data_IF_003034400034
#
_entry.id   IF_003034400034
#
_cell.length_a   1.000
_cell.length_b   1.000
_cell.length_c   1.000
_cell.angle_alpha   90.00
_cell.angle_beta   90.00
_cell.angle_gamma   90.00
#
_symmetry.space_group_name_H-M   'P 1'
#
loop_
_entity.id
_entity.type
_entity.pdbx_description
1 polymer ?
#
# COMPACT_ATOMS: atom_id res chain seq x y z
N UNK A 1 -22.03 -32.47 13.49
CA UNK A 1 -21.82 -30.65 13.83
C UNK A 1 -20.54 -30.29 14.38
N UNK A 2 -19.12 -30.08 13.54
CA UNK A 2 -17.96 -30.02 14.21
C UNK A 2 -17.91 -28.41 14.97
N UNK A 3 -18.14 -28.26 16.17
CA UNK A 3 -17.96 -27.26 16.88
C UNK A 3 -16.45 -26.02 16.44
N UNK A 4 -16.66 -25.44 16.48
CA UNK A 4 -15.66 -24.13 16.01
C UNK A 4 -14.57 -24.41 17.38
N UNK A 5 -13.13 -25.14 17.24
CA UNK A 5 -12.27 -25.58 18.04
C UNK A 5 -12.24 -23.72 18.53
N UNK A 6 -12.10 -23.46 19.70
CA UNK A 6 -12.05 -22.32 20.83
C UNK A 6 -10.04 -23.06 21.10
N UNK A 7 -9.50 -22.23 20.28
CA UNK A 7 -7.97 -22.10 20.87
C UNK A 7 -7.92 -20.84 22.17
N UNK A 8 -6.98 -21.60 22.99
CA UNK A 8 -6.70 -20.59 24.46
C UNK A 8 -6.00 -19.90 24.33
N UNK A 9 -5.90 -19.31 23.32
CA UNK A 9 -5.17 -17.98 23.16
C UNK A 9 -5.42 -16.80 22.33
N UNK A 10 -5.43 -15.46 22.58
CA UNK A 10 -5.48 -14.20 22.06
C UNK A 10 -4.04 -13.83 21.28
N UNK A 11 -4.39 -13.35 20.17
CA UNK A 11 -3.41 -12.65 19.13
C UNK A 11 -3.38 -11.08 19.34
N UNK A 12 -1.99 -10.98 20.45
CA UNK A 12 -2.08 -9.28 20.56
C UNK A 12 -0.64 -8.84 19.64
N UNK A 13 -1.17 -7.80 19.48
CA UNK A 13 -0.21 -6.70 18.11
C UNK A 13 -0.27 -7.02 16.86
N UNK A 14 -1.47 -7.98 16.68
CA UNK A 14 -1.27 -8.48 15.10
C UNK A 14 -1.61 -7.14 14.26
N UNK A 15 -0.88 -7.13 12.80
CA UNK A 15 -0.73 -6.11 11.82
C UNK A 15 -1.32 -6.19 10.90
N UNK A 16 -2.84 -6.15 11.00
CA UNK A 16 -3.10 -6.70 9.55
C UNK A 16 -2.33 -6.56 7.90
N UNK A 17 -2.86 -6.84 6.81
CA UNK A 17 -2.48 -7.06 5.70
C UNK A 17 -3.71 -7.08 4.63
N UNK A 18 -3.99 -6.37 4.31
CA UNK A 18 -5.27 -6.69 3.02
C UNK A 18 -4.59 -6.67 1.97
N UNK A 19 -5.28 -7.77 1.44
CA UNK A 19 -5.20 -8.32 -0.17
C UNK A 19 -6.17 -7.87 -1.04
N UNK A 20 -6.29 -7.10 -2.24
CA UNK A 20 -7.61 -6.61 -2.31
C UNK A 20 -7.18 -6.93 -4.10
N UNK A 21 -8.06 -7.41 -4.71
CA UNK A 21 -7.55 -7.38 -6.07
C UNK A 21 -8.92 -6.94 -7.24
N UNK A 22 -8.56 -5.71 -7.33
CA UNK A 22 -9.12 -4.49 -8.36
C UNK A 22 -9.96 -5.46 -9.86
N UNK A 23 -10.89 -5.76 -10.00
CA UNK A 23 -11.76 -5.88 -11.01
C UNK A 23 -11.52 -5.62 -12.46
N UNK A 24 -11.44 -5.91 -13.68
CA UNK A 24 -10.98 -5.28 -14.95
C UNK A 24 -9.65 -4.29 -14.69
N UNK A 25 -8.97 -5.01 -14.25
CA UNK A 25 -7.60 -4.14 -13.70
C UNK A 25 -6.71 -3.57 -15.53
N UNK A 26 -6.86 -5.10 -16.00
CA UNK A 26 -5.76 -5.10 -17.59
C UNK A 26 -5.88 -3.58 -17.73
N UNK A 27 -7.60 -3.35 -18.04
CA UNK A 27 -8.33 -2.12 -18.91
C UNK A 27 -7.62 -1.01 -18.39
N UNK A 28 -7.79 -0.97 -17.49
CA UNK A 28 -7.17 0.07 -16.25
C UNK A 28 -5.90 0.79 -16.34
N UNK A 29 -5.10 -0.54 -16.00
CA UNK A 29 -3.70 -0.31 -15.90
C UNK A 29 -3.05 -0.03 -17.28
N UNK A 30 -3.90 -0.48 -18.37
CA UNK A 30 -3.20 0.00 -20.05
C UNK A 30 -3.22 1.67 -19.84
N UNK A 31 -4.36 2.20 -19.28
CA UNK A 31 -4.76 3.81 -19.27
C UNK A 31 -4.08 4.61 -18.48
N UNK A 32 -4.16 3.62 -16.81
CA UNK A 32 -3.08 4.14 -16.16
C UNK A 32 -1.48 4.29 -16.38
N UNK A 33 -0.57 3.37 -17.51
CA UNK A 33 0.56 3.45 -17.59
C UNK A 33 0.56 4.58 -18.51
N UNK A 34 -0.60 5.02 -19.39
CA UNK A 34 -0.37 6.01 -20.53
C UNK A 34 0.10 7.39 -19.87
N UNK A 35 -1.01 7.70 -18.56
CA UNK A 35 -1.57 8.86 -17.71
C UNK A 35 -0.16 8.98 -16.84
N UNK A 36 0.44 7.72 -16.37
CA UNK A 36 1.91 8.09 -15.57
C UNK A 36 2.82 8.30 -16.75
N UNK A 37 3.26 7.75 -17.90
CA UNK A 37 4.23 8.45 -18.83
C UNK A 37 3.98 9.69 -19.69
N UNK A 38 2.38 10.38 -19.33
CA UNK A 38 2.39 11.66 -19.74
C UNK A 38 2.83 12.56 -18.51
N UNK A 39 2.46 12.39 -17.28
CA UNK A 39 3.03 13.24 -16.03
C UNK A 39 4.47 13.03 -16.04
N UNK A 40 5.01 11.61 -16.17
CA UNK A 40 6.68 12.15 -16.09
C UNK A 40 7.35 13.10 -16.95
N UNK A 41 6.55 12.96 -18.04
CA UNK A 41 7.09 13.96 -18.85
C UNK A 41 6.80 15.41 -18.70
N UNK A 42 6.46 16.08 -17.99
CA UNK A 42 5.72 17.42 -17.41
C UNK A 42 6.35 17.48 -16.58
N UNK A 43 7.01 16.13 -15.26
CA UNK A 43 7.13 16.53 -14.13
C UNK A 43 8.47 15.88 -14.06
N UNK A 44 9.84 16.47 -13.09
CA UNK A 44 10.94 15.70 -12.44
C UNK A 44 10.98 14.71 -11.71
N UNK A 45 9.48 14.97 -11.30
CA UNK A 45 9.47 14.42 -9.96
C UNK A 45 10.32 14.41 -8.69
N UNK A 46 9.62 13.83 -7.30
CA UNK A 46 10.27 14.22 -6.05
C UNK A 46 11.36 13.07 -5.95
N UNK A 47 12.10 13.53 -4.68
CA UNK A 47 13.24 12.56 -4.61
C UNK A 47 12.72 12.31 -2.48
N UNK A 48 12.15 11.20 -2.15
CA UNK A 48 11.45 10.93 -0.88
C UNK A 48 12.91 9.33 -0.58
N UNK A 49 11.73 8.05 -0.33
CA UNK A 49 12.17 7.01 -0.07
C UNK A 49 12.99 6.77 -1.47
N UNK A 50 12.14 7.02 -2.47
CA UNK A 50 12.79 6.26 -3.92
C UNK A 50 13.82 6.59 -4.24
N UNK A 51 15.04 5.41 -4.59
CA UNK A 51 16.41 5.45 -5.14
C UNK A 51 16.29 4.93 -6.67
N UNK A 52 16.83 6.23 -7.45
CA UNK A 52 17.05 6.16 -8.76
C UNK A 52 15.65 5.75 -9.72
N UNK A 53 14.38 6.01 -8.85
CA UNK A 53 13.20 5.99 -9.81
C UNK A 53 12.61 7.39 -9.67
N UNK A 54 11.40 7.34 -10.47
CA UNK A 54 10.20 8.85 -10.56
C UNK A 54 9.36 8.18 -9.65
N UNK A 55 9.38 9.95 -8.96
CA UNK A 55 7.78 9.72 -7.63
C UNK A 55 7.37 10.73 -7.93
N UNK A 56 5.69 10.78 -8.11
CA UNK A 56 5.00 11.85 -8.75
C UNK A 56 4.76 12.50 -7.63
N UNK A 57 4.60 14.07 -7.70
CA UNK A 57 3.77 15.04 -6.67
C UNK A 57 3.08 14.02 -5.80
N UNK A 58 2.19 14.52 -4.86
CA UNK A 58 1.26 13.52 -3.72
C UNK A 58 0.41 14.04 -3.43
N UNK A 59 -0.37 14.26 -4.90
CA UNK A 59 -1.71 14.82 -5.31
C UNK A 59 -2.69 14.30 -5.98
N UNK A 60 -2.71 12.98 -6.30
CA UNK A 60 -3.47 11.94 -7.33
C UNK A 60 -4.79 11.82 -6.77
N UNK A 61 -4.88 11.87 -6.21
CA UNK A 61 -6.48 12.44 -5.69
C UNK A 61 -7.11 13.59 -6.00
N UNK A 62 -6.21 14.27 -6.75
CA UNK A 62 -6.73 15.78 -7.07
C UNK A 62 -6.57 15.46 -8.65
N UNK A 63 -6.34 14.49 -9.84
CA UNK A 63 -6.35 14.17 -10.72
C UNK A 63 -7.51 14.08 -11.63
N UNK A 64 -7.39 14.53 -13.01
CA UNK A 64 -8.90 14.32 -13.90
C UNK A 64 -8.83 13.59 -14.76
N UNK A 65 -8.20 12.80 -14.35
CA UNK A 65 -8.27 11.43 -16.21
C UNK A 65 -8.74 10.19 -15.08
N UNK A 66 -9.86 9.88 -16.27
CA UNK A 66 -10.70 9.12 -16.41
C UNK A 66 -9.84 7.56 -15.01
N UNK A 67 -9.16 7.58 -15.77
CA UNK A 67 -8.26 6.01 -14.86
C UNK A 67 -7.86 6.65 -13.53
N UNK A 68 -7.42 7.81 -13.51
CA UNK A 68 -7.03 7.96 -11.86
C UNK A 68 -8.49 8.13 -10.88
N UNK A 69 -9.35 8.88 -11.38
CA UNK A 69 -11.05 8.68 -10.62
C UNK A 69 -10.70 7.28 -10.42
N UNK A 70 -11.23 6.61 -11.31
CA UNK A 70 -11.24 4.67 -11.30
C UNK A 70 -10.60 4.15 -10.44
N UNK A 71 -9.45 4.55 -10.24
CA UNK A 71 -8.38 3.65 -9.41
C UNK A 71 -8.99 4.12 -8.04
N UNK A 72 -9.19 5.84 -7.56
CA UNK A 72 -9.57 6.31 -6.60
C UNK A 72 -10.11 6.02 -6.02
N UNK A 73 -11.72 5.52 -6.81
CA UNK A 73 -13.01 4.96 -6.26
C UNK A 73 -12.57 3.85 -5.35
N UNK A 74 -11.90 2.82 -6.45
CA UNK A 74 -11.19 1.22 -5.81
C UNK A 74 -10.68 1.70 -4.50
N UNK A 75 -9.44 2.50 -4.06
CA UNK A 75 -9.05 2.99 -3.20
C UNK A 75 -9.73 3.27 -1.95
N UNK A 76 -10.54 4.01 -2.37
CA UNK A 76 -11.63 4.78 -1.39
C UNK A 76 -12.31 3.41 -0.97
N UNK A 77 -12.95 2.61 -1.46
CA UNK A 77 -13.84 1.23 -1.04
C UNK A 77 -13.09 0.68 -0.05
N UNK A 78 -12.30 0.73 -0.80
CA UNK A 78 -10.85 -0.47 -0.11
C UNK A 78 -10.71 -0.33 1.34
N UNK A 79 -10.29 1.03 1.53
CA UNK A 79 -10.12 1.83 3.04
C UNK A 79 -11.32 1.41 3.81
N UNK A 80 -12.45 1.78 3.22
CA UNK A 80 -13.67 1.42 3.87
C UNK A 80 -13.94 0.60 4.48
N UNK A 81 -13.59 -1.02 3.37
CA UNK A 81 -13.95 -1.98 3.72
C UNK A 81 -12.97 -2.76 4.62
N UNK A 82 -11.42 -2.33 4.98
CA UNK A 82 -10.22 -2.49 5.72
C UNK A 82 -10.68 -1.87 7.01
N UNK A 83 -10.85 -0.67 7.12
CA UNK A 83 -10.99 -0.01 8.41
C UNK A 83 -12.38 -0.73 8.68
N UNK A 84 -13.45 -1.13 8.50
CA UNK A 84 -14.74 -1.83 8.86
C UNK A 84 -14.45 -3.47 9.35
N UNK A 85 -13.13 -3.87 8.80
CA UNK A 85 -12.59 -5.22 9.75
C UNK A 85 -11.96 -4.87 10.75
N UNK A 86 -11.57 -3.92 10.45
CA UNK A 86 -10.39 -3.81 11.88
C UNK A 86 -11.40 -2.43 13.38
N UNK A 87 -12.06 -2.19 12.48
CA UNK A 87 -13.17 -1.42 13.87
C UNK A 87 -14.55 -1.14 13.33
N UNK A 88 -15.53 -2.38 13.83
CA UNK A 88 -16.68 -2.60 13.04
C UNK A 88 -17.75 -1.37 13.60
N UNK A 89 -17.12 -1.13 14.42
CA UNK A 89 -18.19 0.41 14.85
C UNK A 89 -17.93 1.81 14.48
N UNK A 90 -16.57 1.75 13.99
CA UNK A 90 -16.83 3.13 13.11
C UNK A 90 -17.37 3.67 12.74
N UNK A 91 -17.33 4.49 13.29
CA UNK A 91 -18.40 5.66 12.40
C UNK A 91 -17.99 6.66 11.13
N UNK A 92 -18.18 6.08 10.40
CA UNK A 92 -17.15 7.13 8.97
C UNK A 92 -17.78 8.57 8.55
N UNK A 93 -19.38 8.64 9.32
CA UNK A 93 -19.79 9.87 8.55
C UNK A 93 -19.58 11.05 10.08
N UNK A 94 -18.74 10.46 10.82
CA UNK A 94 -17.90 11.71 12.19
C UNK A 94 -17.03 11.93 11.75
N UNK A 95 -16.02 11.04 10.64
CA UNK A 95 -14.62 11.88 9.68
C UNK A 95 -14.40 12.15 8.56
N UNK A 96 -14.04 12.89 8.15
CA UNK A 96 -13.37 13.43 6.95
C UNK A 96 -12.09 12.24 6.82
N UNK A 97 -12.19 11.54 5.53
CA UNK A 97 -11.08 10.54 4.77
C UNK A 97 -10.16 12.01 4.27
N UNK A 98 -8.74 11.65 4.59
CA UNK A 98 -7.77 13.00 4.28
C UNK A 98 -7.17 11.88 3.47
N UNK A 99 -6.93 12.11 2.32
CA UNK A 99 -5.74 11.04 1.17
C UNK A 99 -4.32 11.92 0.47
N UNK A 100 -3.11 11.35 0.49
CA UNK A 100 -2.49 11.52 0.05
C UNK A 100 -1.78 10.33 -1.14
N UNK A 101 -1.66 10.67 -2.52
CA UNK A 101 -1.11 9.37 -3.52
C UNK A 101 0.13 9.77 -4.46
N UNK A 102 0.37 8.99 -4.73
CA UNK A 102 1.61 9.50 -5.99
C UNK A 102 1.77 7.90 -7.04
N UNK A 103 2.39 8.18 -7.65
CA UNK A 103 2.99 7.12 -9.05
C UNK A 103 4.84 6.91 -8.26
N UNK A 104 4.89 5.71 -8.48
CA UNK A 104 6.31 5.40 -8.51
C UNK A 104 6.76 4.61 -9.61
N UNK A 105 7.37 5.02 -10.49
CA UNK A 105 8.02 4.40 -11.95
C UNK A 105 9.47 3.73 -11.33
N UNK A 106 9.46 2.73 -11.18
CA UNK A 106 11.43 2.18 -10.78
C UNK A 106 11.29 1.44 -12.24
N UNK A 107 12.64 2.52 -12.68
CA UNK A 107 13.60 2.04 -13.94
C UNK A 107 14.01 0.68 -13.31
N UNK A 108 15.08 0.19 -13.59
CA UNK A 108 16.47 -1.03 -13.53
C UNK A 108 16.86 -0.44 -12.80
N UNK A 109 17.15 -1.00 -11.28
CA UNK A 109 17.93 -0.81 -10.09
C UNK A 109 17.43 0.09 -9.17
N UNK A 110 16.52 0.79 -9.61
CA UNK A 110 15.67 1.34 -8.92
C UNK A 110 14.54 0.77 -7.54
N UNK A 111 14.77 1.27 -6.31
CA UNK A 111 14.29 0.88 -5.58
C UNK A 111 13.30 1.92 -4.71
N UNK A 112 12.66 1.25 -3.22
CA UNK A 112 12.39 2.31 -2.20
C UNK A 112 12.83 1.74 -0.88
N UNK A 113 14.30 2.73 -0.33
CA UNK A 113 14.52 3.10 0.96
C UNK A 113 13.63 2.34 2.34
N UNK A 114 13.62 1.53 3.28
CA UNK A 114 13.21 1.51 4.29
C UNK A 114 12.23 2.38 5.11
N UNK A 115 11.17 2.73 5.09
CA UNK A 115 10.74 3.75 5.91
C UNK A 115 9.27 3.32 6.21
N UNK A 116 8.66 4.20 7.07
CA UNK A 116 6.88 4.35 7.37
C UNK A 116 6.64 5.69 6.81
N UNK A 117 5.04 5.89 7.47
CA UNK A 117 4.47 6.75 7.34
C UNK A 117 3.62 7.90 8.44
N UNK A 118 4.85 8.46 9.28
CA UNK A 118 4.18 8.63 10.52
C UNK A 118 2.73 9.82 10.33
N UNK A 119 1.49 9.90 11.15
CA UNK A 119 0.84 10.89 10.98
C UNK A 119 -0.69 10.43 9.70
N UNK A 120 -0.38 9.05 9.49
CA UNK A 120 -1.32 8.39 8.70
C UNK A 120 -1.72 7.18 9.47
N UNK A 121 -3.33 6.26 9.16
CA UNK A 121 -3.56 4.95 9.82
C UNK A 121 -3.24 4.07 9.04
N UNK A 122 -3.86 4.31 7.38
CA UNK A 122 -3.66 3.45 6.22
C UNK A 122 -2.39 4.12 5.50
N UNK A 123 -1.74 2.99 5.12
CA UNK A 123 -1.32 2.82 3.83
C UNK A 123 -1.36 1.79 2.54
N UNK A 124 -1.04 2.13 1.77
CA UNK A 124 -1.27 1.21 0.43
C UNK A 124 -0.19 1.28 -1.25
N UNK A 125 -0.47 0.48 -1.61
CA UNK A 125 0.02 0.41 -2.73
C UNK A 125 -0.79 -0.38 -3.77
N UNK A 126 -1.26 -0.07 -5.29
CA UNK A 126 -1.47 -0.81 -5.64
C UNK A 126 -0.48 -0.62 -7.01
N UNK A 127 -0.63 -2.07 -7.68
CA UNK A 127 0.33 -2.43 -8.65
C UNK A 127 0.11 -2.28 -10.02
N UNK A 128 0.35 -1.53 -10.74
CA UNK A 128 -0.21 -1.05 -12.42
C UNK A 128 0.53 -2.05 -13.20
N UNK A 129 1.83 -2.09 -13.49
CA UNK A 129 3.08 -2.52 -14.13
C UNK A 129 3.67 -3.23 -13.09
N UNK A 130 4.02 -4.87 -13.68
CA UNK A 130 5.66 -5.46 -13.19
C UNK A 130 5.88 -6.55 -13.67
N UNK A 131 6.87 -6.06 -14.09
CA UNK A 131 7.80 -7.16 -14.65
C UNK A 131 7.90 -8.11 -14.59
N UNK A 132 8.45 -9.43 -15.62
CA UNK A 132 8.32 -10.73 -15.50
C UNK A 132 9.94 -10.40 -15.01
N UNK A 133 9.83 -11.64 -13.67
CA UNK A 133 10.94 -11.50 -12.62
C UNK A 133 11.14 -12.97 -12.71
N UNK A 134 12.70 -13.77 -13.48
CA UNK A 134 13.15 -15.46 -12.86
C UNK A 134 13.85 -15.37 -11.68
N UNK A 135 14.74 -14.10 -10.91
CA UNK A 135 14.54 -13.74 -9.38
C UNK A 135 13.64 -13.52 -8.70
N UNK A 136 14.16 -14.21 -7.57
CA UNK A 136 13.70 -14.48 -6.28
C UNK A 136 12.54 -12.77 -5.90
N UNK A 137 13.85 -12.05 -5.99
CA UNK A 137 13.26 -10.83 -5.12
C UNK A 137 12.94 -9.80 -5.74
N UNK A 138 13.28 -9.22 -6.93
CA UNK A 138 13.54 -8.35 -7.88
C UNK A 138 11.73 -7.70 -7.66
N UNK A 139 11.81 -6.26 -6.96
CA UNK A 139 10.28 -5.58 -7.05
C UNK A 139 9.28 -6.27 -5.72
N UNK A 140 9.88 -7.01 -4.94
CA UNK A 140 9.20 -7.81 -3.80
C UNK A 140 9.29 -6.25 -3.25
N UNK A 141 7.68 -6.24 -2.01
CA UNK A 141 7.80 -5.44 -1.10
C UNK A 141 8.02 -6.48 0.30
N UNK A 142 8.86 -6.03 1.19
CA UNK A 142 8.98 -6.72 2.47
C UNK A 142 8.64 -5.37 3.59
N UNK A 143 8.03 -5.89 4.73
CA UNK A 143 7.12 -5.54 5.86
C UNK A 143 8.16 -5.91 6.57
N UNK A 144 8.85 -5.18 7.89
CA UNK A 144 9.71 -5.34 8.86
C UNK A 144 8.58 -5.72 10.18
N UNK A 145 9.16 -6.36 11.05
CA UNK A 145 7.43 -6.67 12.27
C UNK A 145 8.41 -5.69 13.22
N UNK A 146 7.06 -4.60 13.66
CA UNK A 146 7.32 -3.97 14.56
C UNK A 146 8.12 -3.81 16.06
N UNK A 147 8.09 -5.10 16.27
CA UNK A 147 8.19 -5.79 17.57
C UNK A 147 9.63 -6.15 17.49
N UNK A 148 10.67 -5.23 18.61
CA UNK A 148 11.58 -5.13 18.88
C UNK A 148 12.24 -6.62 19.46
N UNK A 149 13.36 -7.27 18.90
CA UNK A 149 14.05 -8.73 19.37
C UNK A 149 13.19 -9.76 19.09
N UNK A 150 12.65 -9.58 18.12
CA UNK A 150 11.72 -10.75 17.80
C UNK A 150 12.34 -11.64 17.17
N UNK A 151 13.34 -11.81 16.47
CA UNK A 151 14.23 -12.46 15.71
C UNK A 151 14.71 -13.27 17.22
N UNK A 152 15.28 -13.20 18.31
CA UNK A 152 15.71 -13.97 19.27
C UNK A 152 15.42 -14.80 19.68
N UNK A 153 13.98 -14.96 19.89
CA UNK A 153 13.47 -15.92 20.22
C UNK A 153 11.87 -16.96 19.71
N UNK A 154 12.65 -17.14 18.47
CA UNK A 154 11.42 -17.91 17.31
C UNK A 154 11.57 -19.08 17.77
N UNK A 155 10.09 -19.37 17.50
CA UNK A 155 9.85 -21.14 17.10
C UNK A 155 9.80 -21.23 15.95
N UNK A 156 10.52 -22.30 15.90
CA UNK A 156 11.19 -22.74 14.45
C UNK A 156 9.35 -22.85 13.72
N UNK A 157 9.67 -22.40 12.13
CA UNK A 157 8.66 -22.67 11.50
C UNK A 157 7.37 -22.04 11.34
N UNK A 158 7.44 -21.29 12.85
CA UNK A 158 6.55 -20.11 12.94
C UNK A 158 6.55 -18.54 12.16
N UNK A 159 5.07 -18.31 11.34
CA UNK A 159 5.01 -17.31 10.98
C UNK A 159 5.15 -15.94 12.04
N UNK A 160 4.32 -16.52 13.05
CA UNK A 160 4.41 -15.25 14.23
C UNK A 160 5.30 -15.02 14.90
N UNK A 161 6.44 -15.45 14.35
CA UNK A 161 7.72 -14.80 15.18
C UNK A 161 8.61 -14.61 13.86
N UNK A 162 8.15 -14.41 12.55
CA UNK A 162 9.39 -13.95 12.09
C UNK A 162 9.48 -12.27 11.69
N UNK A 163 10.56 -12.20 11.93
CA UNK A 163 11.24 -10.57 11.75
C UNK A 163 10.52 -9.79 10.75
N UNK A 164 10.45 -9.94 9.25
CA UNK A 164 9.71 -9.74 8.39
C UNK A 164 8.84 -10.57 7.45
N UNK A 165 8.10 -10.10 6.78
CA UNK A 165 7.06 -10.67 5.81
C UNK A 165 7.00 -9.91 4.30
N UNK A 166 7.45 -10.94 3.42
CA UNK A 166 7.20 -10.09 1.76
C UNK A 166 6.29 -10.94 0.86
N UNK A 167 5.84 -10.09 0.28
CA UNK A 167 4.90 -9.90 -0.74
C UNK A 167 5.48 -9.70 -2.15
N UNK A 168 5.06 -10.80 -3.16
CA UNK A 168 5.04 -10.91 -4.48
C UNK A 168 4.03 -10.05 -5.19
N UNK A 169 4.65 -9.25 -5.76
CA UNK A 169 3.49 -7.74 -6.31
C UNK A 169 3.00 -8.77 -7.81
N UNK A 170 1.70 -8.36 -7.54
CA UNK A 170 1.11 -8.64 -9.33
C UNK A 170 -0.05 -7.27 -9.83
N UNK A 171 -0.19 -7.28 -10.98
CA UNK A 171 -0.93 -6.51 -11.72
C UNK A 171 -1.77 -6.25 -10.82
N UNK A 172 -3.13 -5.33 -10.83
CA UNK A 172 -4.08 -5.78 -10.35
C UNK A 172 -4.46 -5.82 -8.56
N UNK A 173 -3.03 -5.88 -7.92
CA UNK A 173 -3.16 -6.18 -6.61
C UNK A 173 -3.09 -4.53 -5.87
N UNK A 174 -4.03 -4.21 -4.64
CA UNK A 174 -3.93 -3.20 -4.08
C UNK A 174 -3.68 -4.02 -2.40
N UNK A 175 -2.35 -3.63 -1.93
CA UNK A 175 -2.56 -3.73 -0.55
C UNK A 175 -2.93 -2.23 0.52
N UNK A 176 -3.04 -2.63 1.73
CA UNK A 176 -3.41 -1.68 2.26
C UNK A 176 -3.04 -2.62 3.73
N UNK A 177 -2.17 -1.66 4.44
CA UNK A 177 -1.89 -1.99 5.74
C UNK A 177 -1.48 -0.71 6.91
N UNK A 178 -1.01 -0.78 8.19
CA UNK A 178 -0.67 0.01 9.28
C UNK A 178 0.02 0.74 8.51
N UNK A 179 -0.04 2.42 8.88
CA UNK A 179 1.29 3.26 8.41
C UNK A 179 2.44 3.28 9.22
N UNK A 180 2.34 3.39 10.23
CA UNK A 180 3.31 2.81 11.17
C UNK A 180 4.40 1.26 10.54
N UNK A 181 4.11 0.18 9.86
CA UNK A 181 4.67 -0.74 9.61
C UNK A 181 5.97 -0.35 8.41
N UNK A 182 6.83 -0.41 9.41
CA UNK A 182 8.64 0.05 8.20
C UNK A 182 8.49 -0.85 7.33
N UNK A 183 8.46 -0.88 5.93
CA UNK A 183 9.18 -1.24 4.67
C UNK A 183 9.96 -1.16 3.67
N UNK A 184 10.19 -1.73 2.68
CA UNK A 184 10.47 -1.18 1.61
C UNK A 184 10.38 -2.03 0.58
N UNK A 185 11.00 -1.45 -0.74
CA UNK A 185 10.96 -2.40 -1.89
C UNK A 185 12.42 -2.63 -2.73
N UNK A 186 12.31 -4.07 -2.62
CA UNK A 186 13.29 -4.79 -3.29
C UNK A 186 13.80 -3.68 -4.74
N UNK A 187 15.11 -3.75 -5.15
CA UNK A 187 15.22 -3.20 -6.68
C UNK A 187 14.55 -3.81 -7.87
N UNK A 188 14.15 -2.99 -8.90
CA UNK A 188 13.89 -3.49 -9.72
C UNK A 188 14.97 -4.46 -10.63
N UNK A 189 15.22 -5.60 -11.12
CA UNK A 189 16.17 -6.25 -11.54
C UNK A 189 16.05 -6.46 -13.11
N UNK A 190 14.71 -5.70 -13.96
CA UNK A 190 14.36 -5.70 -15.14
C UNK A 190 14.58 -4.57 -15.73
N UNK A 191 14.71 -4.86 -17.13
CA UNK A 191 14.95 -4.11 -17.78
C UNK A 191 13.91 -3.27 -18.48
N UNK A 192 12.68 -3.72 -17.70
CA UNK A 192 11.11 -3.43 -18.13
C UNK A 192 10.94 -2.41 -16.81
N UNK A 193 10.07 -1.23 -16.82
CA UNK A 193 10.16 -0.68 -15.53
C UNK A 193 9.00 -0.83 -14.79
N UNK A 194 8.54 -0.82 -13.71
CA UNK A 194 7.63 -1.21 -12.37
C UNK A 194 6.99 -0.09 -12.06
N UNK A 195 5.95 -0.04 -12.14
CA UNK A 195 4.69 1.17 -12.48
C UNK A 195 3.92 0.73 -10.83
N UNK A 196 3.89 1.46 -9.70
CA UNK A 196 3.17 1.04 -8.90
C UNK A 196 2.51 2.55 -8.50
N UNK A 197 1.19 2.67 -7.63
CA UNK A 197 0.75 3.91 -7.32
C UNK A 197 0.21 3.81 -6.20
N UNK A 198 1.03 4.44 -5.13
CA UNK A 198 0.93 4.35 -3.44
C UNK A 198 0.30 5.61 -3.06
N UNK A 199 -0.15 5.27 -1.53
CA UNK A 199 -1.14 6.26 -0.85
C UNK A 199 -1.10 6.19 0.54
N UNK A 200 -1.77 7.17 1.11
CA UNK A 200 -1.77 6.82 2.61
C UNK A 200 -2.99 7.99 2.82
N UNK A 201 -3.42 7.44 3.94
CA UNK A 201 -4.67 7.55 4.44
C UNK A 201 -5.03 7.63 6.04
N UNK A 202 -5.84 8.89 6.12
CA UNK A 202 -6.24 9.38 7.76
C UNK A 202 -7.32 9.90 7.87
N UNK A 203 -7.98 9.67 8.67
CA UNK A 203 -9.66 10.28 9.48
C UNK A 203 -9.22 11.29 9.90
N UNK A 204 -10.22 12.60 10.12
CA UNK A 204 -10.36 13.11 10.51
C UNK A 204 -11.27 13.90 11.13
N UNK A 205 -11.56 13.58 12.53
CA UNK A 205 -13.03 13.93 13.20
C UNK A 205 -13.61 15.38 12.84
N UNK A 206 -14.43 15.26 12.18
CA UNK A 206 -15.23 16.48 11.73
C UNK A 206 -15.58 17.28 13.11
N UNK A 207 -15.21 18.98 13.14
CA UNK A 207 -16.07 19.68 14.01
C UNK A 207 -17.51 20.36 14.04
N UNK A 208 -18.03 19.10 15.46
CA UNK A 208 -19.21 19.45 15.78
C UNK A 208 -19.30 21.19 15.53
N UNK A 209 -20.06 21.94 14.72
CA UNK A 209 -20.81 23.16 14.15
C UNK A 209 -21.40 23.19 15.31
N UNK A 210 -20.46 23.59 16.77
CA UNK A 210 -21.20 24.47 18.01
C UNK A 210 -21.74 25.73 16.96
N UNK A 211 -23.72 25.16 16.52
CA UNK A 211 -24.57 26.17 16.34
C UNK A 211 -24.32 27.42 17.91
N UNK A 212 -24.51 28.73 17.20
CA UNK A 212 -25.15 29.76 18.66
C UNK A 212 -25.80 28.89 18.97
#
# INVERSE_FOLDING_TARGET
MNQPRSFPFQMLFASPLFNFSIKDYVSLNSELIVDAHALRKEDAGLHHSNQHGWHSRKDLFRWKEASFKKLCRAIVNSLHTATKEVAPEFNHAGYDLQLQGWININDRGAFNAPHDHPGFCWSGCYYVKIPESSSGRSGLIEFLDPRTNISTMSVPESKMFAPKFQVKPREGLLLIFPSYLKHWVYPNEQNEERISIAFNARFIKKREDNLP
#
